data_IF_906944504290
#
_entry.id   IF_906944504290
#
_cell.length_a   1.000
_cell.length_b   1.000
_cell.length_c   1.000
_cell.angle_alpha   90.00
_cell.angle_beta   90.00
_cell.angle_gamma   90.00
#
_symmetry.space_group_name_H-M   'P 1'
#
loop_
_entity.id
_entity.type
_entity.pdbx_description
1 polymer ?
#
# COMPACT_ATOMS: atom_id res chain seq x y z
N UNK A 1 -3.97 21.10 -12.69
CA UNK A 1 -4.87 21.44 -11.87
C UNK A 1 -3.86 20.46 -10.95
N UNK A 2 -3.64 20.95 -9.84
CA UNK A 2 -2.97 20.13 -8.71
C UNK A 2 -4.39 19.71 -8.10
N UNK A 3 -4.16 18.14 -7.65
CA UNK A 3 -5.04 17.54 -6.82
C UNK A 3 -5.29 18.07 -5.25
N UNK A 4 -6.25 18.45 -4.93
CA UNK A 4 -6.48 18.50 -3.47
C UNK A 4 -5.93 17.99 -2.49
N UNK A 5 -4.71 18.16 -1.71
CA UNK A 5 -4.13 17.04 -0.52
C UNK A 5 -5.24 17.39 0.43
N UNK A 6 -5.52 16.02 0.53
CA UNK A 6 -6.52 15.49 2.08
C UNK A 6 -5.41 15.34 3.03
N UNK A 7 -4.45 14.69 3.05
CA UNK A 7 -3.50 14.78 4.08
C UNK A 7 -1.93 15.45 3.72
N UNK A 8 -1.62 15.69 4.32
CA UNK A 8 0.07 17.06 4.18
C UNK A 8 0.69 16.67 5.45
N UNK A 9 2.02 16.52 5.44
CA UNK A 9 3.12 16.37 6.61
C UNK A 9 4.05 16.96 5.75
N UNK A 10 4.79 17.71 7.04
CA UNK A 10 5.93 18.38 7.14
C UNK A 10 7.09 17.87 8.64
N UNK A 11 8.04 17.74 7.58
CA UNK A 11 9.02 17.09 8.95
C UNK A 11 8.49 16.62 9.95
N UNK A 12 7.75 15.59 9.55
CA UNK A 12 6.52 14.95 10.76
C UNK A 12 7.53 14.00 11.34
N UNK A 13 7.73 14.09 13.15
CA UNK A 13 8.96 13.57 13.77
C UNK A 13 7.90 12.84 15.44
N UNK A 14 8.46 11.69 15.38
CA UNK A 14 7.96 11.14 16.82
C UNK A 14 8.64 10.37 17.81
N UNK A 15 9.13 11.03 18.70
CA UNK A 15 10.56 9.99 19.55
C UNK A 15 9.86 9.66 20.93
N UNK A 16 10.13 7.50 20.85
CA UNK A 16 9.74 7.57 21.93
C UNK A 16 10.89 7.31 23.11
N UNK A 17 10.86 7.67 24.15
CA UNK A 17 11.55 7.56 25.43
C UNK A 17 11.71 6.19 26.06
N UNK A 18 12.90 5.23 25.47
CA UNK A 18 13.29 3.97 26.32
C UNK A 18 13.81 4.08 27.20
N UNK A 19 13.76 2.44 28.11
CA UNK A 19 15.37 2.20 28.96
C UNK A 19 17.00 2.23 28.72
N UNK A 20 16.59 2.16 27.32
CA UNK A 20 18.06 1.96 26.22
C UNK A 20 18.50 3.54 25.56
N UNK A 21 17.61 4.33 25.48
CA UNK A 21 17.64 5.51 25.07
C UNK A 21 16.15 6.13 24.76
N UNK A 22 16.47 7.44 23.69
CA UNK A 22 15.45 7.54 22.80
C UNK A 22 15.36 6.70 21.34
N UNK A 23 14.27 6.53 21.12
CA UNK A 23 14.28 5.48 20.01
C UNK A 23 13.01 6.82 19.07
N UNK A 24 13.54 7.09 18.16
CA UNK A 24 12.76 8.12 16.92
C UNK A 24 12.21 7.11 15.79
N UNK A 25 10.98 6.85 16.09
CA UNK A 25 9.97 5.95 15.07
C UNK A 25 9.53 6.59 13.84
N UNK A 26 9.34 8.05 13.92
CA UNK A 26 9.11 8.80 12.44
C UNK A 26 10.32 10.03 12.87
N UNK A 27 10.86 10.18 11.90
CA UNK A 27 12.16 10.92 11.95
C UNK A 27 12.31 11.95 10.28
N UNK A 28 11.45 12.09 10.60
CA UNK A 28 11.26 13.72 9.35
C UNK A 28 10.42 13.57 8.01
N UNK A 29 9.33 12.61 8.38
CA UNK A 29 8.18 12.22 7.01
C UNK A 29 7.82 13.65 6.81
N UNK A 30 7.77 13.96 5.36
CA UNK A 30 7.13 14.71 4.47
C UNK A 30 6.09 14.01 3.50
N UNK A 31 5.19 13.90 3.06
CA UNK A 31 4.08 13.70 2.27
C UNK A 31 2.80 14.53 1.84
N UNK A 32 2.14 13.91 1.14
CA UNK A 32 0.84 14.38 0.80
C UNK A 32 0.26 13.35 0.09
N UNK A 33 -1.01 13.46 0.14
CA UNK A 33 -1.82 12.55 -0.49
C UNK A 33 -3.04 13.14 -0.76
N UNK A 34 -3.58 13.13 -1.99
CA UNK A 34 -4.64 13.39 -2.76
C UNK A 34 -5.78 12.78 -2.36
N UNK A 35 -6.80 13.71 -2.54
CA UNK A 35 -8.34 13.24 -2.38
C UNK A 35 -8.78 12.34 -3.49
N UNK A 36 -9.04 11.42 -2.74
CA UNK A 36 -10.11 9.56 -3.85
C UNK A 36 -8.72 8.79 -4.30
N UNK A 37 -7.86 9.15 -3.34
CA UNK A 37 -6.54 8.23 -3.77
C UNK A 37 -6.54 6.51 -2.64
N UNK A 38 -6.04 5.99 -3.59
CA UNK A 38 -5.53 4.69 -2.01
C UNK A 38 -4.35 5.27 -2.00
N UNK A 39 -3.38 5.62 -0.94
CA UNK A 39 -2.42 5.99 -0.96
C UNK A 39 -2.12 4.51 0.40
N UNK A 40 -0.18 3.82 -0.10
CA UNK A 40 0.11 2.88 0.57
C UNK A 40 1.28 3.36 1.34
N UNK A 41 1.41 2.99 2.61
CA UNK A 41 2.43 3.64 3.05
C UNK A 41 3.69 2.28 3.66
N UNK A 42 4.38 2.01 2.79
CA UNK A 42 5.24 0.17 2.54
C UNK A 42 6.58 0.18 3.29
N UNK A 43 6.79 -0.73 3.91
CA UNK A 43 7.81 -1.17 4.40
C UNK A 43 8.00 -2.26 5.73
N UNK A 44 9.16 -2.63 5.60
CA UNK A 44 9.42 -3.77 7.25
C UNK A 44 8.61 -3.37 8.97
N UNK A 45 8.81 -4.08 9.05
CA UNK A 45 7.83 -4.12 10.99
C UNK A 45 9.19 -3.34 11.42
N UNK A 46 8.38 -2.72 12.49
CA UNK A 46 9.45 -1.46 13.03
C UNK A 46 9.75 -0.10 12.18
N UNK A 47 9.84 0.12 11.11
CA UNK A 47 9.90 1.38 10.32
C UNK A 47 8.81 2.71 10.58
N UNK A 48 8.41 2.08 11.03
CA UNK A 48 7.42 3.96 11.38
C UNK A 48 6.24 3.79 11.20
N UNK A 49 5.49 2.79 10.31
CA UNK A 49 4.17 2.42 9.41
C UNK A 49 3.03 3.33 10.30
N UNK A 50 2.68 1.80 11.60
CA UNK A 50 1.88 2.16 12.19
C UNK A 50 1.80 3.94 13.43
N UNK A 51 3.22 3.73 13.79
CA UNK A 51 3.18 5.57 14.12
C UNK A 51 2.96 6.43 13.70
N UNK A 52 3.64 6.47 12.23
CA UNK A 52 2.79 7.46 11.52
C UNK A 52 1.18 7.65 11.64
N UNK A 53 0.46 6.10 10.87
CA UNK A 53 -0.68 6.34 10.50
C UNK A 53 -1.54 6.94 12.03
N UNK A 54 -0.87 6.48 13.37
CA UNK A 54 -1.56 6.73 14.38
C UNK A 54 -1.55 8.50 14.36
N UNK A 55 -0.39 8.82 14.29
CA UNK A 55 -0.31 10.45 14.43
C UNK A 55 -1.50 10.93 13.53
N UNK A 56 -1.31 10.49 12.54
CA UNK A 56 -2.50 11.37 11.89
C UNK A 56 -4.13 10.77 12.01
N UNK A 57 -4.05 9.47 12.73
CA UNK A 57 -5.28 9.08 13.04
C UNK A 57 -5.47 10.21 14.25
N UNK A 58 -4.58 11.16 15.11
CA UNK A 58 -4.61 11.87 16.31
C UNK A 58 -4.58 10.64 17.54
N UNK A 59 -3.95 9.61 17.61
CA UNK A 59 -4.24 8.60 18.21
C UNK A 59 -2.60 8.52 19.49
N UNK A 60 -1.76 9.49 18.70
CA UNK A 60 -0.48 9.88 19.44
C UNK A 60 -0.20 11.39 19.16
N UNK A 61 0.17 12.40 20.01
CA UNK A 61 0.57 13.41 19.60
C UNK A 61 1.92 13.20 18.44
N UNK A 62 2.51 14.35 17.90
CA UNK A 62 3.61 14.29 17.01
C UNK A 62 4.42 14.77 18.18
N UNK A 63 5.77 14.40 18.13
CA UNK A 63 7.11 15.54 18.98
C UNK A 63 7.34 16.96 18.57
N UNK A 64 7.62 16.91 17.17
CA UNK A 64 7.76 17.62 16.54
C UNK A 64 7.19 17.40 15.13
N UNK A 65 7.46 18.77 13.63
CA UNK A 65 6.46 18.98 12.27
C UNK A 65 5.11 19.13 12.41
N UNK A 66 4.39 19.35 10.93
CA UNK A 66 3.32 19.41 11.36
C UNK A 66 2.53 18.35 10.15
N UNK A 67 1.15 18.16 10.76
CA UNK A 67 0.64 17.79 10.24
C UNK A 67 -1.09 17.60 9.96
N UNK A 68 -1.62 17.74 8.84
CA UNK A 68 -3.18 18.39 8.35
C UNK A 68 -3.79 17.03 7.53
N UNK A 69 -5.20 16.77 8.59
CA UNK A 69 -6.03 15.83 7.35
C UNK A 69 -7.13 15.85 7.23
N UNK A 70 -7.78 16.29 6.26
CA UNK A 70 -9.08 16.97 5.80
C UNK A 70 -9.16 18.17 6.08
N UNK A 71 -7.88 18.99 5.97
CA UNK A 71 -7.83 20.63 6.74
C UNK A 71 -7.90 20.98 7.85
N UNK A 72 -7.64 20.07 8.61
CA UNK A 72 -7.60 20.36 10.26
C UNK A 72 -6.22 19.75 10.74
N UNK A 73 -5.13 20.66 11.42
CA UNK A 73 -4.13 19.97 11.89
C UNK A 73 -4.34 18.78 12.83
N UNK A 74 -3.56 17.78 13.35
CA UNK A 74 -3.65 17.05 13.92
C UNK A 74 -3.06 17.26 15.56
N UNK A 75 -2.64 17.75 15.83
CA UNK A 75 -2.00 18.53 17.35
C UNK A 75 -3.10 19.42 17.72
N UNK A 76 -3.80 20.40 16.90
CA UNK A 76 -4.23 21.59 17.55
C UNK A 76 -5.73 21.05 17.72
N UNK A 77 -6.25 20.54 16.22
CA UNK A 77 -7.69 20.08 16.37
C UNK A 77 -8.20 18.78 15.79
N UNK A 78 -7.59 17.79 17.01
CA UNK A 78 -7.58 16.48 16.82
C UNK A 78 -9.66 16.37 16.79
N UNK A 79 -9.89 16.60 17.44
CA UNK A 79 -11.88 16.40 17.61
C UNK A 79 -12.37 16.68 16.07
N UNK A 80 -11.94 17.28 15.42
CA UNK A 80 -12.45 17.77 14.00
C UNK A 80 -11.84 16.56 12.98
N UNK A 81 -10.50 16.30 13.13
CA UNK A 81 -9.68 15.56 12.63
C UNK A 81 -10.90 14.28 12.42
N UNK A 82 -10.74 13.87 13.83
CA UNK A 82 -11.64 12.63 14.15
C UNK A 82 -12.84 12.22 13.47
N UNK A 83 -13.67 13.71 13.31
CA UNK A 83 -15.10 13.36 12.94
C UNK A 83 -15.01 13.42 11.21
N UNK A 84 -13.57 13.27 10.89
CA UNK A 84 -13.27 13.72 9.41
C UNK A 84 -13.32 11.86 8.64
N UNK A 85 -12.15 11.27 9.71
CA UNK A 85 -11.60 10.19 9.46
C UNK A 85 -12.42 8.73 9.83
N UNK A 86 -12.17 7.54 9.46
CA UNK A 86 -12.31 6.35 10.04
C UNK A 86 -10.82 5.87 10.47
N UNK A 87 -10.67 4.98 11.45
CA UNK A 87 -9.22 4.59 11.60
C UNK A 87 -9.69 2.34 12.24
N UNK A 88 -9.18 2.08 11.28
CA UNK A 88 -8.95 0.31 11.33
C UNK A 88 -7.89 -0.47 12.05
N UNK A 89 -7.86 -0.50 13.16
CA UNK A 89 -6.33 -1.06 13.59
C UNK A 89 -5.93 -2.59 13.20
N UNK A 90 -5.03 -2.76 12.97
CA UNK A 90 -4.67 -3.94 12.65
C UNK A 90 -5.20 -5.39 13.55
N UNK A 91 -5.40 -4.83 14.96
CA UNK A 91 -6.11 -5.99 15.53
C UNK A 91 -6.84 -5.63 16.18
N UNK A 92 -8.25 -5.87 15.28
CA UNK A 92 -9.78 -5.45 15.38
C UNK A 92 -10.22 -5.31 16.80
N UNK A 93 -11.22 -4.45 17.49
CA UNK A 93 -12.11 -4.33 18.55
C UNK A 93 -13.23 -4.20 18.60
N UNK A 94 -14.19 -5.56 17.50
CA UNK A 94 -15.42 -5.63 18.13
C UNK A 94 -15.84 -6.26 19.47
N UNK A 95 -17.31 -5.61 20.01
CA UNK A 95 -17.39 -6.37 21.35
C UNK A 95 -17.33 -7.51 21.01
N UNK A 96 -17.01 -8.87 21.93
CA UNK A 96 -17.25 -10.04 21.69
C UNK A 96 -18.89 -10.77 21.84
N UNK A 97 -19.68 -9.68 22.50
CA UNK A 97 -20.82 -10.10 22.53
C UNK A 97 -21.69 -9.28 21.99
N UNK A 98 -21.82 -8.53 21.07
CA UNK A 98 -22.49 -7.55 20.68
C UNK A 98 -22.76 -8.18 19.04
N UNK A 99 -23.61 -7.94 18.76
CA UNK A 99 -24.01 -8.47 16.94
C UNK A 99 -23.55 -7.67 15.92
N UNK A 100 -23.09 -7.88 14.69
CA UNK A 100 -22.78 -7.34 13.95
C UNK A 100 -23.56 -5.53 13.86
N UNK A 101 -24.48 -5.69 13.53
CA UNK A 101 -25.75 -4.98 13.36
C UNK A 101 -25.61 -3.87 14.27
N UNK A 102 -25.47 -4.20 16.04
CA UNK A 102 -25.66 -3.60 16.95
C UNK A 102 -24.24 -2.27 17.02
N UNK A 103 -22.82 -3.31 16.93
CA UNK A 103 -21.73 -2.69 16.48
C UNK A 103 -21.31 -1.51 15.77
N UNK A 104 -22.04 -1.52 14.44
CA UNK A 104 -22.68 -0.85 13.47
C UNK A 104 -23.32 0.51 14.22
N UNK A 105 -24.55 0.30 14.53
CA UNK A 105 -25.46 1.06 15.39
C UNK A 105 -25.05 2.02 16.07
N UNK A 106 -24.25 1.12 17.24
CA UNK A 106 -24.02 2.03 18.70
C UNK A 106 -22.47 3.07 17.79
N UNK A 107 -21.82 2.67 16.60
CA UNK A 107 -20.60 3.34 16.50
C UNK A 107 -21.37 4.78 15.44
N UNK A 108 -22.37 4.41 15.16
CA UNK A 108 -23.32 5.27 13.92
C UNK A 108 -23.58 6.52 15.49
N UNK A 109 -24.14 6.01 16.43
CA UNK A 109 -24.81 6.80 17.57
C UNK A 109 -23.24 7.60 18.20
N UNK A 110 -22.42 7.23 18.72
CA UNK A 110 -20.70 7.74 18.53
C UNK A 110 -20.88 9.10 17.91
N UNK A 111 -21.51 9.11 16.55
CA UNK A 111 -21.06 10.09 16.03
C UNK A 111 -22.28 10.89 15.58
N UNK A 112 -23.26 10.77 16.77
CA UNK A 112 -24.09 12.20 16.86
C UNK A 112 -25.32 11.39 16.26
N UNK A 113 -25.28 10.45 15.17
CA UNK A 113 -26.88 9.92 14.23
C UNK A 113 -28.00 9.42 15.21
N UNK A 114 -28.84 9.75 14.30
CA UNK A 114 -30.07 9.55 15.06
C UNK A 114 -30.45 8.07 15.26
N UNK A 115 -31.17 7.08 16.10
CA UNK A 115 -31.50 5.56 16.14
C UNK A 115 -31.84 5.12 14.76
N UNK A 116 -32.28 5.76 14.21
CA UNK A 116 -33.43 5.67 13.05
C UNK A 116 -32.24 5.70 11.61
N UNK A 117 -31.37 6.83 11.47
CA UNK A 117 -30.87 6.34 10.87
C UNK A 117 -29.62 5.70 10.86
N UNK A 118 -28.81 5.55 12.24
CA UNK A 118 -27.80 4.86 12.29
C UNK A 118 -28.34 3.15 12.19
N UNK A 119 -29.69 2.86 12.29
CA UNK A 119 -30.22 1.65 11.83
C UNK A 119 -29.93 1.53 10.52
N UNK A 120 -30.68 2.43 9.71
CA UNK A 120 -30.19 2.64 8.23
C UNK A 120 -28.89 2.11 7.36
N UNK A 121 -28.14 2.89 8.19
CA UNK A 121 -26.66 3.31 7.58
C UNK A 121 -26.06 1.91 8.03
N UNK A 122 -26.21 0.69 9.42
CA UNK A 122 -25.93 -0.03 9.19
C UNK A 122 -26.53 -1.05 8.50
N UNK A 123 -27.61 -1.07 7.98
CA UNK A 123 -28.15 -2.09 7.04
C UNK A 123 -27.25 -1.88 5.92
N UNK A 124 -27.25 -0.27 5.05
CA UNK A 124 -26.06 -0.14 3.77
C UNK A 124 -24.83 -1.00 4.13
N UNK A 125 -24.20 -0.39 5.64
CA UNK A 125 -22.46 -1.41 4.92
C UNK A 125 -23.30 -2.89 5.11
N UNK A 126 -23.92 -3.02 5.81
CA UNK A 126 -23.76 -4.54 6.14
C UNK A 126 -23.96 -5.65 4.92
N UNK A 127 -24.88 -5.04 3.96
CA UNK A 127 -25.15 -5.01 2.59
C UNK A 127 -23.94 -4.89 1.84
N UNK A 128 -23.28 -3.60 2.09
CA UNK A 128 -22.08 -3.79 1.01
C UNK A 128 -21.23 -4.63 1.08
N UNK A 129 -20.87 -5.13 2.54
CA UNK A 129 -19.85 -5.39 3.00
C UNK A 129 -20.08 -7.36 2.90
N UNK A 130 -20.83 -7.85 2.60
CA UNK A 130 -21.78 -9.12 2.36
C UNK A 130 -22.04 -9.67 3.87
N UNK A 131 -22.46 -9.12 4.47
CA UNK A 131 -22.45 -9.48 6.23
C UNK A 131 -23.76 -9.62 6.51
N UNK A 132 -24.72 -9.20 5.81
CA UNK A 132 -25.53 -9.22 5.85
C UNK A 132 -26.81 -10.41 6.47
N UNK A 133 -26.55 -11.05 5.93
CA UNK A 133 -27.23 -12.76 6.55
C UNK A 133 -26.27 -13.24 7.94
N UNK A 134 -25.38 -12.62 8.49
CA UNK A 134 -24.65 -12.92 9.78
C UNK A 134 -25.07 -11.52 10.90
N UNK A 135 -25.58 -10.24 10.49
CA UNK A 135 -25.97 -9.28 10.92
C UNK A 135 -25.96 -9.25 12.69
N UNK A 136 -26.87 -10.17 13.02
CA UNK A 136 -27.70 -10.33 14.33
C UNK A 136 -27.38 -11.39 15.27
N UNK A 137 -26.13 -12.19 14.61
CA UNK A 137 -25.46 -13.14 14.97
C UNK A 137 -23.77 -12.53 15.51
N UNK A 138 -23.92 -13.16 17.42
CA UNK A 138 -22.63 -12.77 17.86
C UNK A 138 -21.38 -12.36 17.11
N UNK A 139 -20.24 -11.37 17.54
CA UNK A 139 -19.33 -10.95 16.50
C UNK A 139 -18.39 -11.63 16.92
N UNK A 140 -18.36 -12.66 18.08
CA UNK A 140 -17.67 -13.68 18.42
C UNK A 140 -17.74 -15.07 17.07
N UNK A 141 -18.58 -15.05 16.55
CA UNK A 141 -19.16 -16.20 15.53
C UNK A 141 -18.57 -16.12 14.60
N UNK A 142 -18.12 -14.48 14.11
CA UNK A 142 -17.69 -14.44 12.93
C UNK A 142 -16.15 -14.92 13.00
N UNK A 143 -16.07 -15.43 11.51
CA UNK A 143 -14.58 -15.61 10.66
C UNK A 143 -13.76 -14.56 10.81
N UNK A 144 -12.72 -14.81 10.75
CA UNK A 144 -11.45 -13.32 10.85
C UNK A 144 -11.43 -12.12 9.73
N UNK A 145 -11.99 -12.98 8.35
CA UNK A 145 -12.84 -12.03 7.65
C UNK A 145 -13.67 -11.41 7.66
N UNK A 146 -14.86 -12.01 8.23
CA UNK A 146 -16.11 -11.44 8.54
C UNK A 146 -15.97 -10.30 9.52
N UNK A 147 -14.63 -10.59 11.07
CA UNK A 147 -14.39 -9.32 11.86
C UNK A 147 -13.89 -8.29 10.69
N UNK A 148 -13.24 -8.56 9.93
CA UNK A 148 -11.91 -7.57 9.44
C UNK A 148 -13.21 -7.00 8.58
N UNK A 149 -13.97 -7.21 7.79
CA UNK A 149 -14.93 -6.50 7.13
C UNK A 149 -15.87 -5.81 7.77
N UNK A 150 -16.55 -6.13 9.08
CA UNK A 150 -17.09 -5.22 9.59
C UNK A 150 -16.32 -4.60 10.64
N UNK A 151 -15.22 -4.66 10.97
CA UNK A 151 -14.09 -3.60 11.37
C UNK A 151 -13.76 -2.07 10.47
N UNK A 152 -14.03 -2.47 9.40
CA UNK A 152 -13.68 -1.01 8.20
C UNK A 152 -15.52 -0.74 7.85
N UNK A 153 -16.36 -1.73 8.11
CA UNK A 153 -17.76 -1.01 8.17
C UNK A 153 -18.19 -0.18 9.59
N UNK A 154 -17.35 -0.72 10.72
CA UNK A 154 -17.66 0.21 11.96
C UNK A 154 -16.28 1.70 11.49
N UNK A 155 -15.56 1.85 10.99
CA UNK A 155 -14.64 2.85 10.39
C UNK A 155 -15.44 4.11 9.46
N UNK A 156 -16.74 3.62 8.37
CA UNK A 156 -17.31 3.59 7.71
C UNK A 156 -18.83 4.33 8.13
N UNK A 157 -19.02 4.08 9.11
CA UNK A 157 -20.05 4.34 9.45
C UNK A 157 -20.79 5.71 9.09
N UNK A 158 -20.17 6.46 9.29
CA UNK A 158 -20.35 8.42 9.29
C UNK A 158 -19.61 9.17 8.86
N UNK A 159 -19.27 8.33 7.08
CA UNK A 159 -18.98 8.43 6.09
C UNK A 159 -17.38 9.65 5.90
N UNK A 160 -16.51 8.72 6.40
CA UNK A 160 -15.43 9.62 6.89
C UNK A 160 -14.90 9.98 5.09
N UNK A 161 -14.26 11.16 5.26
CA UNK A 161 -13.78 11.74 3.86
C UNK A 161 -12.44 10.60 4.13
N UNK A 162 -11.15 10.51 5.05
CA UNK A 162 -10.60 9.25 4.82
C UNK A 162 -10.59 8.57 5.81
N UNK A 163 -10.30 7.01 5.49
CA UNK A 163 -10.58 5.67 6.22
C UNK A 163 -8.80 5.16 6.12
N UNK A 164 -8.71 5.73 7.30
CA UNK A 164 -6.65 4.80 7.86
C UNK A 164 -7.13 3.43 8.07
N UNK A 165 -6.06 2.19 7.22
CA UNK A 165 -6.18 1.16 7.70
C UNK A 165 -4.64 0.64 7.90
N UNK A 166 -4.78 -0.12 9.15
CA UNK A 166 -3.55 -0.59 9.74
C UNK A 166 -3.39 -1.78 9.25
N UNK A 167 -2.11 -2.21 8.46
CA UNK A 167 -2.16 -3.65 7.66
C UNK A 167 -3.08 -4.54 7.41
N UNK A 168 -4.17 -3.77 6.81
CA UNK A 168 -5.89 -4.50 6.85
C UNK A 168 -6.02 -5.93 6.25
N UNK A 169 -5.14 -7.00 5.77
CA UNK A 169 -4.98 -8.02 4.90
C UNK A 169 -3.63 -8.83 6.08
N UNK A 170 -3.29 -8.50 7.06
CA UNK A 170 -2.55 -9.37 7.91
C UNK A 170 -3.29 -10.39 8.33
N UNK A 171 -2.41 -11.94 7.97
CA UNK A 171 -3.36 -13.38 8.92
C UNK A 171 -4.61 -13.46 8.07
N UNK A 172 -4.89 -12.65 6.32
CA UNK A 172 -6.04 -13.77 5.85
C UNK A 172 -5.64 -14.46 5.09
N UNK A 173 -6.44 -15.39 4.52
CA UNK A 173 -5.88 -16.31 3.40
C UNK A 173 -5.73 -15.49 2.39
N UNK A 174 -5.15 -15.96 1.41
CA UNK A 174 -5.21 -15.28 -0.14
C UNK A 174 -6.69 -15.00 -0.75
N UNK A 175 -7.23 -15.88 -0.57
CA UNK A 175 -9.31 -15.79 -1.44
C UNK A 175 -9.44 -14.80 -0.11
N UNK A 176 -9.26 -14.63 0.73
CA UNK A 176 -9.82 -13.50 1.96
C UNK A 176 -9.43 -11.90 1.73
N UNK A 177 -7.89 -12.36 0.89
CA UNK A 177 -7.37 -10.95 0.74
C UNK A 177 -7.44 -10.11 -0.08
N UNK A 178 -7.59 -11.14 -1.26
CA UNK A 178 -7.90 -10.66 -2.96
C UNK A 178 -9.88 -10.26 -2.45
N UNK A 179 -10.48 -10.40 -1.75
CA UNK A 179 -11.91 -10.02 -1.44
C UNK A 179 -11.62 -8.88 -0.64
N UNK A 180 -10.67 -8.26 0.21
CA UNK A 180 -10.41 -7.49 1.09
C UNK A 180 -9.78 -6.16 0.07
N UNK A 181 -9.31 -6.44 -1.07
CA UNK A 181 -8.56 -5.54 -2.29
C UNK A 181 -9.85 -5.09 -2.94
N UNK A 182 -11.06 -5.60 -2.69
CA UNK A 182 -12.16 -5.33 -3.79
C UNK A 182 -12.69 -4.34 -3.15
N UNK A 183 -13.20 -4.52 -2.06
CA UNK A 183 -13.90 -4.17 -1.04
C UNK A 183 -13.42 -2.56 -0.74
N UNK A 184 -11.71 -2.62 -0.77
CA UNK A 184 -10.80 -1.33 -0.59
C UNK A 184 -11.09 -0.49 -2.05
N UNK A 185 -11.23 -1.20 -3.28
CA UNK A 185 -11.67 -0.09 -3.97
C UNK A 185 -12.65 -0.22 -4.15
N UNK A 186 -13.80 -0.23 -3.42
CA UNK A 186 -15.03 -0.26 -4.02
C UNK A 186 -15.21 1.38 -3.28
N UNK A 187 -14.67 1.23 -1.84
CA UNK A 187 -14.61 2.59 -1.15
C UNK A 187 -14.03 4.09 -1.83
N UNK A 188 -12.86 3.42 -2.84
CA UNK A 188 -12.01 4.37 -3.41
C UNK A 188 -13.39 5.13 -4.72
N UNK A 189 -13.96 4.12 -5.12
CA UNK A 189 -14.55 4.75 -6.26
C UNK A 189 -16.06 5.13 -5.31
N UNK A 190 -16.49 5.17 -4.16
CA UNK A 190 -17.59 5.84 -3.54
C UNK A 190 -16.75 7.03 -3.10
N UNK A 191 -15.59 7.83 -3.63
CA UNK A 191 -14.78 8.78 -3.38
C UNK A 191 -14.24 8.90 -1.77
N UNK A 192 -14.27 8.14 -1.10
CA UNK A 192 -13.58 7.93 -0.05
C UNK A 192 -11.95 7.28 -0.11
N UNK A 193 -11.04 8.52 0.61
CA UNK A 193 -10.04 8.47 0.50
C UNK A 193 -9.09 7.33 1.30
N UNK A 194 -8.19 6.53 0.73
CA UNK A 194 -7.92 5.09 2.04
C UNK A 194 -6.33 5.92 1.98
N UNK A 195 -5.78 5.69 3.33
CA UNK A 195 -4.49 5.20 3.75
C UNK A 195 -4.28 3.98 3.94
N UNK A 196 -3.85 3.20 3.48
CA UNK A 196 -3.40 1.74 4.71
C UNK A 196 -1.63 2.07 4.65
N UNK A 197 -2.00 1.46 6.10
CA UNK A 197 -0.29 0.54 5.95
C UNK A 197 -0.08 -0.76 5.73
N UNK A 198 1.57 -1.22 4.76
CA UNK A 198 1.70 -2.60 4.24
C UNK A 198 3.35 -2.96 4.53
N UNK A 199 3.14 -4.50 4.69
CA UNK A 199 4.29 -4.62 4.62
C UNK A 199 4.31 -6.09 3.54
N UNK A 200 3.32 -5.89 2.86
CA UNK A 200 3.23 -6.68 1.50
C UNK A 200 3.35 -6.00 0.27
N UNK A 201 4.14 -6.43 -0.42
CA UNK A 201 4.38 -5.52 -1.86
C UNK A 201 3.55 -5.62 -2.85
N UNK A 202 3.05 -7.06 -2.98
CA UNK A 202 1.74 -7.67 -3.27
C UNK A 202 0.47 -6.67 -2.95
N UNK A 203 0.28 -5.79 -2.36
CA UNK A 203 -0.63 -5.25 -1.39
C UNK A 203 -0.36 -4.03 -1.84
N UNK A 204 0.65 -3.84 -1.84
CA UNK A 204 0.93 -2.05 -2.06
C UNK A 204 1.07 -2.26 -3.98
N UNK A 205 1.62 -2.93 -4.71
CA UNK A 205 0.98 -2.98 -6.09
C UNK A 205 -0.17 -3.12 -6.74
N UNK A 206 -0.66 -3.91 -6.09
CA UNK A 206 -2.48 -4.23 -6.47
C UNK A 206 -3.40 -3.19 -6.35
N UNK A 207 -2.95 -2.31 -5.47
CA UNK A 207 -4.31 -1.71 -4.94
C UNK A 207 -3.61 -0.02 -4.69
N UNK A 208 -2.46 0.41 -4.93
CA UNK A 208 -2.62 1.46 -4.55
C UNK A 208 -2.22 2.66 -5.29
N UNK A 209 -2.83 3.70 -5.71
CA UNK A 209 -2.39 5.01 -6.69
C UNK A 209 -1.09 5.20 -6.50
N UNK A 210 -0.90 5.98 -5.45
CA UNK A 210 0.72 6.62 -4.91
C UNK A 210 0.94 5.61 -3.64
N UNK A 211 2.17 5.63 -3.27
CA UNK A 211 2.47 5.09 -3.00
C UNK A 211 3.98 5.59 -1.99
N UNK A 212 4.49 5.57 -0.14
CA UNK A 212 5.62 5.85 0.04
C UNK A 212 6.16 4.87 0.81
N UNK A 213 7.26 4.38 0.09
CA UNK A 213 8.42 3.34 0.89
C UNK A 213 9.16 3.81 2.43
N UNK A 214 8.86 3.62 3.21
CA UNK A 214 9.46 4.49 4.44
C UNK A 214 10.31 2.78 4.89
N UNK A 215 11.68 3.18 5.65
CA UNK A 215 12.65 2.48 6.27
C UNK A 215 13.38 3.47 7.44
N UNK A 216 13.32 2.63 8.61
CA UNK A 216 13.60 3.80 10.10
C UNK A 216 13.34 5.24 10.22
N UNK A 217 12.02 5.51 10.26
CA UNK A 217 11.24 6.61 10.14
C UNK A 217 11.46 7.63 8.89
N UNK A 218 12.02 7.22 8.02
CA UNK A 218 12.08 8.28 6.95
C UNK A 218 11.82 7.33 5.47
N UNK A 219 11.11 8.41 4.63
CA UNK A 219 10.33 7.91 3.50
C UNK A 219 11.73 7.79 2.56
N UNK A 220 12.02 6.96 1.60
CA UNK A 220 13.15 6.41 1.28
C UNK A 220 12.87 6.18 -0.29
N UNK A 221 11.75 6.32 -0.78
CA UNK A 221 10.92 6.64 -2.12
C UNK A 221 9.55 6.91 -2.02
N UNK A 222 9.02 7.33 -3.17
CA UNK A 222 7.69 7.83 -3.16
C UNK A 222 7.44 8.11 -4.70
N UNK A 223 6.18 7.70 -4.93
CA UNK A 223 5.39 7.55 -6.45
C UNK A 223 4.55 6.63 -6.59
N UNK A 224 3.81 6.51 -7.98
CA UNK A 224 2.98 5.57 -8.01
C UNK A 224 3.52 4.03 -8.30
N UNK A 225 3.44 3.13 -7.90
CA UNK A 225 3.99 1.57 -8.14
C UNK A 225 4.64 1.04 -9.62
N UNK A 226 3.72 2.25 -10.40
CA UNK A 226 4.80 1.74 -11.83
C UNK A 226 6.01 2.84 -11.99
N UNK A 227 5.93 3.73 -11.68
CA UNK A 227 6.68 5.23 -11.69
C UNK A 227 8.45 4.41 -10.78
N UNK A 228 7.64 4.27 -9.49
CA UNK A 228 8.90 3.50 -8.53
C UNK A 228 9.11 2.14 -9.18
N UNK A 229 9.05 1.38 -9.61
CA UNK A 229 9.73 0.66 -10.80
C UNK A 229 10.62 0.51 -11.60
N UNK A 230 9.87 1.76 -12.32
CA UNK A 230 10.33 2.45 -13.49
C UNK A 230 12.11 2.89 -13.15
N UNK A 231 12.12 3.47 -12.02
CA UNK A 231 13.09 4.15 -11.15
C UNK A 231 14.27 3.37 -11.07
N UNK A 232 13.99 1.71 -10.83
CA UNK A 232 15.37 1.25 -10.50
C UNK A 232 16.22 0.81 -11.56
N UNK A 233 15.40 0.02 -12.49
CA UNK A 233 15.70 -0.49 -13.70
C UNK A 233 15.12 -0.68 -15.00
N UNK A 234 15.35 -0.79 -16.06
CA UNK A 234 14.21 -0.71 -16.83
C UNK A 234 13.80 -2.30 -16.99
N UNK A 235 13.20 -2.57 -18.05
CA UNK A 235 12.87 -4.66 -17.83
C UNK A 235 14.08 -5.29 -18.04
N UNK A 236 14.26 -6.28 -17.75
CA UNK A 236 15.38 -7.04 -17.96
C UNK A 236 14.84 -8.25 -18.45
N UNK A 237 15.25 -8.51 -19.94
CA UNK A 237 15.51 -9.39 -21.07
C UNK A 237 16.90 -10.48 -20.86
N UNK A 238 16.05 -11.55 -20.17
CA UNK A 238 17.54 -12.39 -19.96
C UNK A 238 16.97 -13.25 -21.25
N UNK A 239 18.33 -13.59 -22.00
CA UNK A 239 17.99 -14.35 -23.71
C UNK A 239 19.49 -15.74 -23.29
N UNK A 240 18.92 -16.65 -23.42
CA UNK A 240 19.61 -18.04 -23.62
C UNK A 240 20.27 -18.04 -25.07
N UNK A 241 21.18 -18.09 -25.58
CA UNK A 241 21.85 -18.73 -26.91
C UNK A 241 22.92 -19.94 -26.60
N UNK A 242 22.87 -20.75 -28.12
CA UNK A 242 23.95 -21.59 -28.09
C UNK A 242 25.74 -20.89 -28.76
N UNK A 243 26.05 -20.87 -27.89
CA UNK A 243 27.64 -20.88 -28.18
C UNK A 243 28.19 -19.27 -28.55
N UNK A 244 27.34 -18.77 -29.25
CA UNK A 244 27.37 -16.85 -29.44
C UNK A 244 26.79 -16.09 -28.34
N UNK A 245 27.21 -16.25 -27.42
CA UNK A 245 26.18 -14.88 -26.49
C UNK A 245 27.07 -13.95 -26.80
N UNK A 246 28.61 -13.69 -26.88
CA UNK A 246 29.20 -12.42 -26.85
C UNK A 246 28.81 -11.47 -28.33
N UNK A 247 28.63 -12.30 -29.14
CA UNK A 247 28.51 -11.38 -30.40
C UNK A 247 26.87 -11.14 -30.58
N UNK A 248 25.83 -11.86 -29.14
CA UNK A 248 24.51 -11.47 -29.44
C UNK A 248 24.61 -10.57 -28.41
N UNK A 249 25.28 -9.76 -27.43
CA UNK A 249 25.54 -8.92 -26.72
C UNK A 249 26.23 -7.74 -27.76
N UNK A 250 26.92 -7.90 -28.35
CA UNK A 250 27.46 -6.80 -28.87
C UNK A 250 26.49 -6.34 -30.41
N UNK A 251 25.78 -7.25 -30.74
CA UNK A 251 24.53 -7.25 -31.77
C UNK A 251 23.41 -6.05 -30.94
N UNK A 252 23.04 -6.49 -29.75
CA UNK A 252 21.63 -5.73 -29.08
C UNK A 252 21.89 -4.53 -28.03
N UNK A 253 23.79 -4.41 -27.84
CA UNK A 253 23.98 -3.38 -26.89
C UNK A 253 23.74 -1.95 -27.69
N UNK A 254 23.42 -1.96 -28.82
CA UNK A 254 23.85 -0.36 -29.79
C UNK A 254 22.11 0.10 -30.00
N UNK A 255 20.78 -1.21 -29.72
CA UNK A 255 19.52 -0.76 -29.99
C UNK A 255 19.22 0.61 -29.06
N UNK A 256 18.28 1.05 -29.76
CA UNK A 256 18.27 3.02 -28.67
C UNK A 256 17.16 2.25 -27.49
N UNK A 257 16.63 1.13 -27.60
CA UNK A 257 15.65 1.00 -26.12
C UNK A 257 16.55 0.09 -25.40
N UNK A 258 17.75 -0.88 -25.47
CA UNK A 258 18.53 -1.46 -25.28
C UNK A 258 19.29 0.07 -23.80
N UNK A 259 19.48 -0.05 -22.40
CA UNK A 259 20.06 1.00 -21.50
C UNK A 259 21.55 0.26 -21.46
N UNK A 260 21.72 -1.15 -21.60
CA UNK A 260 23.22 -2.19 -20.86
C UNK A 260 22.85 -3.60 -21.22
N UNK A 261 23.98 -4.09 -21.99
CA UNK A 261 23.74 -5.14 -22.15
C UNK A 261 24.84 -6.39 -21.70
N UNK A 262 24.78 -7.19 -20.49
CA UNK A 262 25.64 -7.67 -19.88
C UNK A 262 25.84 -9.14 -20.05
N UNK A 263 26.64 -10.01 -19.91
CA UNK A 263 26.67 -11.34 -20.18
C UNK A 263 26.88 -11.65 -18.53
N UNK A 264 25.98 -12.63 -18.09
CA UNK A 264 25.97 -13.41 -16.64
C UNK A 264 25.89 -14.40 -16.29
N UNK A 265 26.36 -15.50 -15.99
CA UNK A 265 26.30 -16.54 -16.05
C UNK A 265 25.75 -17.48 -17.57
N UNK A 266 26.33 -17.22 -18.58
CA UNK A 266 26.15 -17.84 -19.78
C UNK A 266 24.82 -17.06 -20.35
N UNK A 267 24.23 -16.15 -19.80
CA UNK A 267 23.09 -15.78 -20.19
C UNK A 267 23.42 -14.02 -20.92
N UNK A 268 22.67 -13.24 -21.66
CA UNK A 268 22.52 -12.22 -22.04
C UNK A 268 21.17 -11.28 -21.09
N UNK A 269 21.97 -10.86 -20.64
CA UNK A 269 21.10 -9.87 -19.78
C UNK A 269 21.35 -8.33 -20.49
N UNK A 270 19.62 -7.94 -20.49
CA UNK A 270 19.70 -6.77 -21.47
C UNK A 270 18.61 -5.95 -20.37
N UNK A 271 19.08 -4.70 -19.76
CA UNK A 271 18.52 -3.82 -19.93
C UNK A 271 17.38 -2.79 -20.76
N UNK A 272 16.35 -3.04 -20.68
CA UNK A 272 15.06 -2.55 -21.71
C UNK A 272 14.29 -1.25 -21.20
N UNK A 273 14.28 -0.47 -21.59
CA UNK A 273 13.15 0.56 -21.19
C UNK A 273 11.36 0.11 -21.83
N UNK A 274 10.95 -0.66 -22.12
CA UNK A 274 9.88 -1.61 -22.31
C UNK A 274 10.18 -2.51 -22.85
N UNK A 275 10.16 -3.92 -22.10
CA UNK A 275 10.62 -5.57 -22.42
C UNK A 275 8.88 -5.85 -23.89
N UNK A 276 8.12 -5.65 -23.33
CA UNK A 276 7.37 -5.91 -24.50
C UNK A 276 6.85 -5.57 -26.07
N UNK A 277 8.19 -4.33 -25.82
CA UNK A 277 8.34 -3.65 -26.94
C UNK A 277 9.44 -3.85 -27.86
N UNK A 278 10.65 -4.30 -26.62
CA UNK A 278 11.75 -4.77 -27.45
C UNK A 278 11.95 -6.26 -27.72
N UNK A 279 10.79 -7.26 -26.88
CA UNK A 279 10.72 -8.07 -27.44
C UNK A 279 11.02 -9.05 -28.91
N UNK A 280 10.34 -8.05 -29.67
CA UNK A 280 9.83 -8.27 -31.11
C UNK A 280 10.70 -8.20 -31.85
N UNK A 281 11.51 -6.81 -31.38
CA UNK A 281 12.49 -6.52 -32.07
C UNK A 281 13.47 -7.20 -32.23
N UNK A 282 13.89 -7.75 -30.86
CA UNK A 282 15.15 -8.31 -30.30
C UNK A 282 15.11 -9.91 -31.53
N UNK A 283 14.20 -10.77 -31.33
CA UNK A 283 13.79 -11.61 -31.98
C UNK A 283 13.74 -11.81 -33.64
N UNK A 284 13.13 -10.71 -34.20
CA UNK A 284 13.81 -10.28 -35.72
C UNK A 284 15.36 -9.77 -36.26
N UNK A 285 16.18 -9.35 -35.02
CA UNK A 285 17.03 -8.94 -35.14
C UNK A 285 17.91 -10.34 -35.16
N UNK A 286 18.04 -10.49 -34.03
CA UNK A 286 18.15 -12.41 -34.37
C UNK A 286 18.26 -13.06 -35.11
N UNK A 287 17.29 -13.75 -35.53
CA UNK A 287 16.55 -14.41 -36.81
C UNK A 287 17.31 -14.05 -38.14
N UNK A 288 17.67 -12.82 -38.64
CA UNK A 288 17.61 -12.13 -39.53
C UNK A 288 19.67 -12.18 -39.58
N UNK A 289 20.01 -12.65 -38.21
CA UNK A 289 21.82 -12.96 -37.81
C UNK A 289 21.78 -14.35 -37.77
N UNK A 290 20.62 -15.17 -38.24
CA UNK A 290 20.93 -16.38 -37.58
C UNK A 290 21.16 -17.12 -36.46
N UNK A 291 20.82 -16.34 -35.61
CA UNK A 291 21.24 -16.37 -34.07
C UNK A 291 19.62 -16.93 -33.38
N UNK A 292 19.46 -18.22 -32.97
CA UNK A 292 17.98 -18.46 -32.12
C UNK A 292 17.97 -18.48 -31.17
N UNK A 293 17.61 -17.93 -30.52
CA UNK A 293 17.37 -17.60 -28.82
C UNK A 293 16.60 -19.20 -28.33
N UNK A 294 17.36 -20.04 -27.28
CA UNK A 294 16.90 -21.45 -26.97
C UNK A 294 15.76 -21.19 -25.95
N UNK A 295 16.24 -19.97 -25.14
CA UNK A 295 15.48 -18.81 -23.86
C UNK A 295 15.25 -17.64 -23.85
N UNK A 296 14.27 -17.51 -23.30
CA UNK A 296 13.98 -15.77 -23.46
C UNK A 296 13.17 -15.57 -22.23
N UNK A 297 13.22 -14.76 -21.05
CA UNK A 297 12.70 -14.57 -20.24
C UNK A 297 12.23 -13.25 -19.96
N UNK A 298 11.39 -12.18 -19.34
CA UNK A 298 11.20 -10.81 -19.16
C UNK A 298 11.01 -10.76 -17.54
N UNK A 299 12.14 -10.14 -17.14
CA UNK A 299 11.32 -10.14 -15.60
C UNK A 299 11.55 -8.25 -15.73
N UNK A 300 10.49 -8.45 -14.54
CA UNK A 300 9.67 -6.73 -14.90
C UNK A 300 10.14 -6.72 -13.34
N UNK A 301 11.10 -5.24 -13.21
CA UNK A 301 11.07 -4.85 -11.80
C UNK A 301 10.05 -4.91 -10.56
N UNK A 302 10.15 -5.19 -9.80
CA UNK A 302 9.11 -5.65 -8.77
C UNK A 302 9.24 -4.07 -7.43
N UNK A 303 8.44 -4.02 -6.60
CA UNK A 303 8.68 -2.93 -5.63
C UNK A 303 9.69 -3.90 -4.45
N UNK A 304 9.96 -4.77 -4.32
CA UNK A 304 11.07 -5.45 -3.89
C UNK A 304 12.75 -4.96 -4.24
N UNK A 305 12.79 -4.64 -5.69
CA UNK A 305 13.70 -4.25 -6.34
C UNK A 305 13.83 -2.85 -5.89
N UNK A 306 12.95 -2.30 -6.04
CA UNK A 306 13.08 -0.46 -5.59
C UNK A 306 13.34 -0.48 -3.86
N UNK A 307 12.91 -1.12 -2.92
CA UNK A 307 13.30 -0.99 -1.46
C UNK A 307 14.62 -1.81 -1.36
N UNK A 308 15.09 -3.10 -2.23
CA UNK A 308 16.48 -3.67 -2.39
C UNK A 308 17.42 -2.04 -2.56
N UNK A 309 16.99 -1.53 -3.80
CA UNK A 309 18.28 -0.14 -4.11
C UNK A 309 18.18 0.62 -3.31
N UNK A 310 16.95 0.90 -2.46
CA UNK A 310 16.91 2.22 -1.54
C UNK A 310 17.61 1.69 -0.33
N UNK A 311 17.48 0.52 -0.20
CA UNK A 311 18.23 0.06 1.54
C UNK A 311 19.56 -0.64 1.47
N UNK A 312 19.53 -1.66 0.52
CA UNK A 312 20.57 -2.14 0.31
C UNK A 312 19.88 -3.77 0.99
N UNK A 313 18.77 -3.67 1.34
CA UNK A 313 18.30 -4.99 1.66
C UNK A 313 17.00 -5.63 1.26
N UNK A 314 16.50 -6.77 0.94
CA UNK A 314 15.35 -7.08 0.25
C UNK A 314 14.34 -6.90 1.66
N UNK A 315 13.11 -6.43 1.07
CA UNK A 315 11.67 -6.41 2.44
C UNK A 315 11.33 -7.70 2.96
N UNK A 316 11.67 -8.78 1.76
CA UNK A 316 11.30 -10.41 2.00
C UNK A 316 12.14 -11.07 3.16
N UNK A 317 13.44 -10.43 3.05
CA UNK A 317 14.43 -10.93 3.92
C UNK A 317 14.09 -10.40 5.43
N UNK A 318 13.14 -8.99 5.57
CA UNK A 318 12.68 -8.47 6.96
C UNK A 318 11.88 -8.77 7.65
N UNK A 319 11.02 -9.57 6.87
CA UNK A 319 9.38 -9.92 7.15
C UNK A 319 9.95 -11.59 7.74
N UNK A 320 10.93 -12.63 7.77
CA UNK A 320 11.30 -13.58 8.84
C UNK A 320 11.68 -13.32 9.70
#
# INVERSE_FOLDING_TARGET
MGSEQIIETRDLRRTFKAKAGAVEAVAGVTLGVATGDIFGFLGPNGAGKTTTLRILATLLPPTSGEATVAGFDVAHRPDQVRRQIGYVAQSGGSYRGATGREELVIQGRLFDMRKADAQVRAQEILDALDLAEAADRPCSTYSGGMRRRLNIGIGMVHRPAVLFLDEPTTGLDPQARARMWDEIRSLRASGTTVFLTTHYLEEADALCDQLAIIDHGRIVAEGSPNELKRQVAGDVLTIGVDGETERVVLLLRNLPFVREANLEDGLVRLYVDRGDEAIPHILRLLDGHGLAPQTMSLHRPSLDDVFLKQTGRSLRETAA
#
